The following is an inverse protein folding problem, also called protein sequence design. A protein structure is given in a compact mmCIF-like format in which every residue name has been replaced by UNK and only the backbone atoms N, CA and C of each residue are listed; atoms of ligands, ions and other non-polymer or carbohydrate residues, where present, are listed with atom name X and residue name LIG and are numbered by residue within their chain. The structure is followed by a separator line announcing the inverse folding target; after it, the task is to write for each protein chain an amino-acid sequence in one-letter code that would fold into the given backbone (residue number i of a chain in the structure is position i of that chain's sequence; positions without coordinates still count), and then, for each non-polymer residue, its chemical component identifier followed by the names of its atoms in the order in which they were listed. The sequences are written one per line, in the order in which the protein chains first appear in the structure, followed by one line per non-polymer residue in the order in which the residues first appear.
data_IF_813332136012
#
_entry.id   IF_813332136012
#
_cell.length_a   1.000
_cell.length_b   1.000
_cell.length_c   1.000
_cell.angle_alpha   90.00
_cell.angle_beta   90.00
_cell.angle_gamma   90.00
#
_symmetry.space_group_name_H-M   'P 1'
#
loop_
_entity.id
_entity.type
_entity.pdbx_description
1 polymer ?
#
# COMPACT_ATOMS: atom_id res chain seq x y z
N UNK A 1 -76.24 -17.07 6.26
CA UNK A 1 -77.22 -15.69 5.99
C UNK A 1 -76.57 -15.05 4.38
N UNK A 2 -77.25 -15.08 3.14
CA UNK A 2 -76.57 -14.40 1.93
C UNK A 2 -75.37 -14.75 1.39
N UNK A 3 -74.94 -15.04 -0.04
CA UNK A 3 -76.27 -15.77 -1.50
C UNK A 3 -74.97 -15.90 -2.17
N UNK A 4 -75.14 -16.90 -3.06
CA UNK A 4 -75.85 -17.46 -4.29
C UNK A 4 -74.56 -17.07 -5.37
N UNK A 5 -74.49 -18.33 -6.40
CA UNK A 5 -74.42 -18.64 -7.55
C UNK A 5 -73.17 -18.09 -8.65
N UNK A 6 -73.12 -19.13 -9.14
CA UNK A 6 -72.01 -19.65 -10.52
C UNK A 6 -72.92 -18.73 -11.63
N UNK A 7 -71.60 -18.35 -12.24
CA UNK A 7 -72.22 -17.89 -13.80
C UNK A 7 -71.48 -17.93 -14.56
N UNK A 8 -70.72 -18.26 -15.80
CA UNK A 8 -70.00 -18.51 -17.23
C UNK A 8 -70.03 -17.21 -17.60
N UNK A 9 -68.83 -17.17 -19.07
CA UNK A 9 -68.76 -16.51 -19.87
C UNK A 9 -67.34 -15.31 -19.81
N UNK A 10 -66.37 -15.07 -20.97
CA UNK A 10 -66.47 -15.49 -22.20
C UNK A 10 -65.17 -15.33 -22.82
N UNK A 11 -64.72 -15.59 -23.12
CA UNK A 11 -63.02 -16.03 -24.19
C UNK A 11 -63.42 -14.61 -25.48
N UNK A 12 -62.86 -13.69 -25.26
CA UNK A 12 -62.48 -12.70 -26.17
C UNK A 12 -61.14 -12.90 -26.77
N UNK A 13 -60.60 -13.08 -28.46
CA UNK A 13 -60.20 -12.93 -29.36
C UNK A 13 -60.07 -11.50 -29.28
N UNK A 14 -58.65 -10.75 -29.30
CA UNK A 14 -58.25 -9.39 -29.91
C UNK A 14 -56.86 -9.49 -30.61
N UNK A 15 -56.92 -9.30 -31.87
CA UNK A 15 -56.25 -9.19 -32.76
C UNK A 15 -55.28 -7.89 -32.60
N UNK A 16 -54.34 -7.65 -32.85
CA UNK A 16 -53.04 -6.80 -32.79
C UNK A 16 -52.27 -6.61 -33.51
N UNK A 17 -51.89 -5.64 -34.66
CA UNK A 17 -51.42 -5.63 -36.05
C UNK A 17 -50.10 -5.39 -35.42
N UNK A 18 -49.22 -6.08 -36.38
CA UNK A 18 -47.56 -5.60 -36.47
C UNK A 18 -47.42 -4.07 -37.31
N UNK A 19 -47.03 -3.32 -36.81
CA UNK A 19 -46.09 -1.93 -37.09
C UNK A 19 -44.57 -2.29 -37.44
N UNK A 20 -44.47 -2.55 -38.62
CA UNK A 20 -42.25 -2.33 -39.07
C UNK A 20 -42.17 -0.71 -38.46
N UNK A 21 -41.43 -0.86 -37.87
CA UNK A 21 -40.76 0.17 -37.33
C UNK A 21 -39.25 -0.10 -38.17
N UNK A 22 -38.91 0.83 -39.14
CA UNK A 22 -37.50 0.64 -39.66
C UNK A 22 -36.57 1.61 -38.83
N UNK A 23 -35.83 0.84 -37.48
CA UNK A 23 -34.81 1.96 -36.88
C UNK A 23 -33.41 1.65 -37.79
N UNK A 24 -32.98 3.11 -38.02
CA UNK A 24 -31.61 3.03 -38.81
C UNK A 24 -30.29 3.03 -37.06
N UNK A 25 -30.49 1.64 -36.80
CA UNK A 25 -29.89 1.55 -35.83
C UNK A 25 -28.30 1.38 -36.29
N UNK A 26 -27.45 2.34 -36.20
CA UNK A 26 -25.80 1.94 -36.67
C UNK A 26 -25.19 2.01 -35.60
N UNK A 27 -25.26 0.25 -36.00
CA UNK A 27 -24.50 0.03 -34.53
C UNK A 27 -22.40 -0.24 -34.49
N UNK A 28 -22.60 1.49 -34.15
CA UNK A 28 -21.10 1.42 -34.12
C UNK A 28 -20.11 0.65 -32.83
N UNK A 29 -19.83 -0.26 -33.31
CA UNK A 29 -18.61 -1.07 -32.57
C UNK A 29 -17.64 0.09 -31.81
N UNK A 30 -18.56 0.09 -30.45
CA UNK A 30 -17.63 0.53 -29.90
C UNK A 30 -16.00 -0.36 -29.36
N UNK A 31 -15.84 0.13 -29.96
CA UNK A 31 -13.81 -0.78 -29.52
C UNK A 31 -13.82 0.16 -28.31
N UNK A 32 -14.18 -0.83 -27.41
CA UNK A 32 -13.40 -0.75 -25.76
C UNK A 32 -12.23 -0.37 -25.49
N UNK A 33 -11.73 0.82 -25.93
CA UNK A 33 -10.76 1.36 -25.26
C UNK A 33 -10.51 2.56 -24.31
N UNK A 34 -10.60 2.07 -23.09
CA UNK A 34 -10.65 3.05 -22.09
C UNK A 34 -10.10 2.68 -20.83
N UNK A 35 -9.09 2.58 -20.94
CA UNK A 35 -8.31 2.42 -19.43
C UNK A 35 -7.69 3.78 -19.48
N UNK A 36 -8.97 4.22 -18.50
CA UNK A 36 -8.78 5.47 -18.30
C UNK A 36 -7.63 5.14 -17.17
N UNK A 37 -6.22 5.42 -17.35
CA UNK A 37 -5.36 5.56 -16.27
C UNK A 37 -5.89 6.52 -14.97
N UNK A 38 -6.23 6.33 -13.99
CA UNK A 38 -6.74 7.13 -12.60
C UNK A 38 -5.72 7.44 -11.85
N UNK A 39 -4.74 7.56 -12.28
CA UNK A 39 -3.46 7.87 -11.13
C UNK A 39 -3.71 8.56 -10.51
N UNK A 40 -4.61 9.47 -10.73
CA UNK A 40 -4.99 10.80 -10.00
C UNK A 40 -6.22 10.25 -8.60
N UNK A 41 -6.68 9.34 -8.53
CA UNK A 41 -7.30 8.63 -7.43
C UNK A 41 -6.75 7.42 -6.90
N UNK A 42 -5.85 6.75 -7.17
CA UNK A 42 -5.31 5.62 -6.58
C UNK A 42 -3.80 5.80 -6.17
N UNK A 43 -4.09 5.62 -4.26
CA UNK A 43 -2.92 5.56 -3.58
C UNK A 43 -1.62 4.03 -4.06
N UNK A 44 -1.17 4.73 -4.74
CA UNK A 44 -0.23 3.27 -5.29
C UNK A 44 1.38 3.37 -5.21
N UNK A 45 1.87 2.55 -4.76
CA UNK A 45 3.62 2.90 -5.78
C UNK A 45 4.03 1.06 -6.34
N UNK A 46 4.95 2.09 -7.10
CA UNK A 46 5.63 1.11 -8.13
C UNK A 46 6.91 1.25 -8.38
N UNK A 47 7.25 -0.13 -8.46
CA UNK A 47 8.59 -0.44 -8.35
C UNK A 47 9.13 -0.91 -9.92
N UNK A 48 10.37 -0.32 -10.28
CA UNK A 48 10.85 -0.64 -11.68
C UNK A 48 11.50 -1.82 -11.43
N UNK A 49 10.50 -2.02 -12.96
CA UNK A 49 11.59 -4.03 -13.20
C UNK A 49 13.14 -3.80 -14.50
N UNK A 50 12.55 -2.53 -14.97
CA UNK A 50 13.47 -2.63 -16.27
C UNK A 50 13.50 -1.28 -16.75
N UNK A 51 14.44 -0.40 -16.88
CA UNK A 51 14.98 0.68 -17.40
C UNK A 51 15.43 0.52 -19.14
N UNK A 52 15.18 1.53 -20.02
CA UNK A 52 15.59 1.48 -21.15
C UNK A 52 15.91 2.87 -21.72
N UNK A 53 16.87 2.80 -22.26
CA UNK A 53 17.73 4.08 -22.61
C UNK A 53 18.13 4.03 -23.77
N UNK A 54 17.78 5.08 -24.82
CA UNK A 54 17.82 4.85 -26.66
C UNK A 54 18.03 3.73 -26.75
N UNK A 55 17.01 2.51 -26.77
CA UNK A 55 16.24 1.16 -26.97
C UNK A 55 17.66 0.49 -26.47
N UNK A 56 18.54 0.78 -25.62
CA UNK A 56 18.99 -0.28 -24.97
C UNK A 56 18.51 -0.70 -23.45
N UNK A 57 18.71 -1.80 -22.51
CA UNK A 57 18.93 -1.46 -21.22
C UNK A 57 19.57 -1.05 -20.83
N UNK A 58 19.44 -0.06 -19.23
CA UNK A 58 20.58 0.43 -18.41
C UNK A 58 20.09 -0.20 -17.39
N UNK A 59 21.79 -0.70 -16.88
CA UNK A 59 21.22 -1.46 -15.11
C UNK A 59 21.21 0.25 -14.13
N UNK A 60 20.27 -0.18 -13.40
CA UNK A 60 20.59 0.84 -12.45
C UNK A 60 21.46 0.63 -11.35
N UNK A 61 22.53 1.76 -10.79
CA UNK A 61 23.28 1.41 -9.53
C UNK A 61 22.99 0.13 -8.56
N UNK A 62 24.09 -0.50 -8.13
CA UNK A 62 23.10 -1.81 -7.37
C UNK A 62 22.81 -1.45 -5.97
N UNK A 63 21.99 -2.28 -5.49
CA UNK A 63 21.02 -1.76 -4.31
C UNK A 63 19.90 -0.32 -4.32
N UNK A 64 20.09 -0.08 -5.60
CA UNK A 64 18.81 0.92 -5.82
C UNK A 64 17.68 0.48 -6.96
N UNK A 65 16.81 1.01 -6.68
CA UNK A 65 15.62 1.01 -7.79
C UNK A 65 15.00 1.98 -8.14
N UNK A 66 14.47 2.26 -8.89
CA UNK A 66 13.41 3.57 -9.47
C UNK A 66 12.19 3.57 -8.27
N UNK A 67 11.76 4.21 -7.62
CA UNK A 67 10.39 4.21 -7.25
C UNK A 67 9.55 5.06 -7.46
N UNK A 68 8.04 5.20 -7.80
CA UNK A 68 6.95 6.11 -8.01
C UNK A 68 5.86 5.66 -7.16
N UNK A 69 5.56 6.99 -6.49
CA UNK A 69 4.37 6.53 -5.75
C UNK A 69 2.99 8.11 -5.88
N UNK A 70 1.92 7.58 -6.08
CA UNK A 70 0.89 8.48 -6.38
C UNK A 70 0.12 8.28 -5.35
N UNK A 71 -0.31 9.72 -4.58
CA UNK A 71 -1.60 9.98 -3.77
C UNK A 71 -1.59 10.89 -3.23
N UNK A 72 -2.99 11.26 -3.24
CA UNK A 72 -3.63 12.55 -3.53
C UNK A 72 -3.34 13.72 -4.24
N UNK A 73 -3.31 13.53 -5.80
CA UNK A 73 -2.59 14.42 -6.50
C UNK A 73 -1.12 14.80 -6.48
N UNK A 74 -0.53 13.97 -5.87
CA UNK A 74 1.09 14.30 -5.53
C UNK A 74 1.51 12.89 -5.73
N UNK A 75 2.79 13.11 -6.63
CA UNK A 75 3.64 12.53 -7.35
C UNK A 75 4.76 12.65 -6.54
N UNK A 76 5.42 10.82 -5.65
CA UNK A 76 6.81 10.81 -4.98
C UNK A 76 7.43 10.11 -5.93
N UNK A 77 8.99 10.54 -6.36
CA UNK A 77 9.46 9.73 -6.67
C UNK A 77 11.03 9.31 -6.25
N UNK A 78 12.12 8.11 -6.15
CA UNK A 78 13.42 8.17 -6.08
C UNK A 78 14.54 7.38 -6.85
N UNK A 79 15.27 7.66 -7.15
CA UNK A 79 16.22 7.12 -7.91
C UNK A 79 17.63 6.33 -7.30
N UNK A 80 17.71 6.68 -6.14
CA UNK A 80 18.59 6.08 -4.97
C UNK A 80 19.13 7.05 -3.98
N UNK A 81 19.37 8.17 -4.61
CA UNK A 81 19.77 9.29 -3.33
C UNK A 81 18.41 10.11 -2.92
N UNK A 82 18.05 11.32 -4.03
CA UNK A 82 17.57 12.43 -3.54
C UNK A 82 15.94 12.16 -3.82
N UNK A 83 14.77 12.68 -2.96
CA UNK A 83 13.92 12.35 -3.27
C UNK A 83 13.21 13.42 -4.19
N UNK A 84 12.29 13.35 -5.35
CA UNK A 84 11.63 14.20 -6.25
C UNK A 84 10.08 13.95 -5.98
N UNK A 85 9.72 15.55 -5.49
CA UNK A 85 8.24 15.27 -5.62
C UNK A 85 7.01 16.38 -5.74
N UNK A 86 6.03 16.34 -6.10
CA UNK A 86 5.28 17.57 -6.11
C UNK A 86 3.75 17.36 -6.60
N UNK A 87 3.20 18.08 -7.12
CA UNK A 87 1.33 17.94 -8.32
C UNK A 87 1.91 17.38 -9.12
N UNK A 88 0.94 16.15 -9.49
CA UNK A 88 0.68 15.82 -10.82
C UNK A 88 -0.57 16.01 -11.47
N UNK A 89 -0.78 16.13 -12.49
CA UNK A 89 -2.22 15.84 -13.20
C UNK A 89 -1.48 14.63 -14.82
N UNK A 90 -2.71 14.33 -15.18
CA UNK A 90 -3.07 13.53 -16.61
C UNK A 90 -3.63 14.61 -17.39
N UNK A 91 -3.14 14.59 -18.76
CA UNK A 91 -3.78 14.91 -19.53
C UNK A 91 -3.69 14.05 -20.67
N UNK A 92 -4.96 13.31 -20.75
CA UNK A 92 -5.13 12.40 -21.60
C UNK A 92 -4.05 11.33 -21.10
N UNK A 93 -3.30 10.58 -21.68
CA UNK A 93 -2.19 9.68 -21.34
C UNK A 93 -0.34 10.32 -21.13
N UNK A 94 -0.77 11.52 -20.78
CA UNK A 94 0.37 12.55 -20.50
C UNK A 94 0.73 12.59 -18.51
N UNK A 95 1.56 12.27 -18.68
CA UNK A 95 2.03 12.70 -16.85
C UNK A 95 2.79 14.15 -16.84
N UNK A 96 1.79 14.68 -16.54
CA UNK A 96 2.31 16.40 -16.30
C UNK A 96 2.62 16.92 -14.74
N UNK A 97 3.98 16.84 -14.76
CA UNK A 97 4.45 17.47 -13.09
C UNK A 97 5.21 18.41 -13.11
N UNK A 98 4.79 19.68 -13.19
CA UNK A 98 5.45 20.89 -13.20
C UNK A 98 5.90 21.72 -12.10
N UNK A 99 5.39 20.98 -11.14
CA UNK A 99 6.11 22.01 -9.40
C UNK A 99 6.92 20.62 -8.99
N UNK A 100 8.15 20.21 -9.66
CA UNK A 100 8.76 19.03 -8.74
C UNK A 100 9.88 19.73 -8.10
N UNK A 101 10.00 19.71 -7.00
CA UNK A 101 11.03 19.81 -5.74
C UNK A 101 11.76 18.53 -5.61
N UNK A 102 13.34 18.76 -5.68
CA UNK A 102 14.16 17.51 -5.49
C UNK A 102 15.11 18.38 -4.19
N UNK A 103 14.90 16.91 -3.45
CA UNK A 103 16.17 17.35 -2.25
C UNK A 103 17.47 17.03 -3.29
N UNK A 104 18.40 18.26 -2.05
CA UNK A 104 20.19 17.66 -2.51
C UNK A 104 20.84 17.34 -1.37
N UNK A 105 20.88 15.82 -1.42
CA UNK A 105 21.77 15.07 -0.48
C UNK A 105 23.14 14.67 -1.09
N UNK A 106 24.31 15.17 -0.78
CA UNK A 106 25.33 15.08 -1.33
C UNK A 106 25.52 13.05 -1.54
N UNK A 107 25.40 12.73 -2.70
CA UNK A 107 25.98 11.18 -3.20
C UNK A 107 27.02 11.68 -3.97
N UNK A 108 27.36 10.02 -4.10
CA UNK A 108 28.44 10.04 -5.44
C UNK A 108 28.10 10.37 -6.74
N UNK A 109 28.62 10.76 -7.77
CA UNK A 109 28.08 11.14 -9.17
C UNK A 109 27.31 10.10 -10.07
N UNK A 110 27.67 9.01 -9.92
CA UNK A 110 26.54 7.80 -10.44
C UNK A 110 24.90 7.68 -10.31
N UNK A 111 25.15 7.98 -8.82
CA UNK A 111 23.74 7.76 -8.08
C UNK A 111 22.81 9.56 -8.13
N UNK A 112 24.20 10.56 -8.72
CA UNK A 112 23.76 11.95 -9.00
C UNK A 112 22.75 11.95 -10.28
N UNK A 113 23.55 10.94 -11.40
CA UNK A 113 23.15 11.41 -12.70
C UNK A 113 22.13 9.92 -12.62
N UNK A 114 21.58 9.36 -11.81
CA UNK A 114 20.22 8.37 -12.08
C UNK A 114 19.51 8.86 -11.57
N UNK A 115 19.53 10.04 -10.25
CA UNK A 115 18.35 11.10 -9.50
C UNK A 115 18.63 11.93 -10.91
N UNK A 116 19.26 12.57 -11.72
CA UNK A 116 19.60 13.78 -12.42
C UNK A 116 18.08 13.17 -13.82
N UNK A 117 18.46 11.72 -14.36
CA UNK A 117 17.59 10.86 -15.21
C UNK A 117 15.98 10.66 -15.13
N UNK A 118 15.70 10.37 -13.83
CA UNK A 118 14.61 10.41 -13.21
C UNK A 118 14.07 11.47 -13.05
N UNK A 119 14.56 12.75 -12.69
CA UNK A 119 14.21 14.30 -13.06
C UNK A 119 13.75 14.61 -13.98
N UNK A 120 14.66 14.58 -14.99
CA UNK A 120 14.52 14.64 -16.84
C UNK A 120 12.96 13.97 -17.24
N UNK A 121 13.39 12.38 -17.34
CA UNK A 121 12.24 11.78 -17.28
C UNK A 121 10.58 12.49 -16.39
N UNK A 122 10.47 13.01 -15.62
CA UNK A 122 9.19 13.42 -15.18
C UNK A 122 9.01 14.63 -15.58
N UNK A 123 9.92 15.74 -15.98
CA UNK A 123 9.74 17.18 -16.22
C UNK A 123 9.46 16.69 -17.74
N UNK A 124 10.22 16.03 -18.44
CA UNK A 124 9.90 15.88 -19.70
C UNK A 124 8.07 15.25 -20.56
N UNK A 125 7.14 15.47 -19.45
CA UNK A 125 6.03 14.86 -19.07
C UNK A 125 5.21 13.76 -20.15
N UNK A 126 5.80 12.51 -19.48
CA UNK A 126 6.27 11.03 -20.43
C UNK A 126 4.69 10.92 -20.28
N UNK A 127 4.66 9.94 -21.39
CA UNK A 127 3.69 8.68 -21.65
C UNK A 127 3.58 8.18 -20.45
N UNK A 128 2.29 8.01 -20.00
CA UNK A 128 2.24 6.95 -19.09
C UNK A 128 0.84 5.88 -19.61
N UNK A 129 1.10 4.24 -19.19
CA UNK A 129 0.19 3.31 -19.44
C UNK A 129 0.19 2.86 -18.34
N UNK A 130 -0.57 2.44 -17.48
CA UNK A 130 -1.58 1.51 -16.58
C UNK A 130 -2.24 0.12 -17.08
N UNK A 131 -1.61 -0.48 -16.95
CA UNK A 131 -2.36 -2.28 -17.17
C UNK A 131 -2.10 -3.12 -15.64
N UNK A 132 -3.53 -2.97 -15.49
CA UNK A 132 -3.55 -3.61 -13.89
C UNK A 132 -2.17 -2.71 -12.98
N UNK A 133 -1.22 -4.16 -12.52
CA UNK A 133 -0.39 -4.15 -12.10
C UNK A 133 1.27 -3.63 -12.69
N UNK A 134 1.32 -3.12 -14.15
CA UNK A 134 2.28 -3.15 -14.42
C UNK A 134 1.55 -1.36 -14.73
N UNK A 135 3.15 -0.32 -14.51
CA UNK A 135 2.96 0.93 -15.30
C UNK A 135 4.17 1.09 -15.64
N UNK A 136 4.21 1.91 -17.13
CA UNK A 136 4.97 2.60 -18.06
C UNK A 136 4.77 3.84 -18.12
N UNK A 137 6.84 4.72 -18.18
CA UNK A 137 6.60 5.45 -18.18
C UNK A 137 7.49 5.88 -19.56
N UNK A 138 6.90 6.46 -20.69
CA UNK A 138 7.66 6.21 -21.94
C UNK A 138 7.92 8.14 -22.29
N UNK A 139 9.37 8.45 -22.69
CA UNK A 139 9.70 9.47 -23.62
C UNK A 139 10.67 9.34 -25.04
N UNK A 140 10.81 9.88 -25.68
CA UNK A 140 11.57 9.53 -27.18
C UNK A 140 12.80 8.65 -26.80
N UNK A 141 13.19 9.29 -25.65
CA UNK A 141 14.84 8.68 -25.35
C UNK A 141 14.89 7.25 -23.77
N UNK A 142 13.60 7.67 -23.03
CA UNK A 142 13.37 6.08 -22.14
C UNK A 142 12.76 5.82 -21.84
N UNK A 143 12.55 4.27 -21.78
CA UNK A 143 11.35 3.38 -21.36
C UNK A 143 11.70 3.11 -20.02
N UNK A 144 10.44 3.12 -19.24
CA UNK A 144 11.23 2.24 -18.04
C UNK A 144 9.67 1.91 -17.56
N UNK A 145 9.72 -0.11 -16.82
CA UNK A 145 8.84 -0.26 -16.72
C UNK A 145 8.96 -0.33 -15.17
N UNK A 146 7.53 -0.79 -14.45
CA UNK A 146 7.26 -0.78 -13.39
C UNK A 146 6.31 -1.81 -13.13
N UNK A 147 6.17 -2.27 -11.57
CA UNK A 147 5.33 -3.37 -10.79
C UNK A 147 4.60 -2.65 -9.97
N UNK A 148 3.67 -2.87 -9.34
CA UNK A 148 2.83 -2.51 -8.20
C UNK A 148 3.74 -3.12 -7.06
N UNK A 149 3.91 -2.34 -6.09
CA UNK A 149 4.82 -2.70 -5.21
C UNK A 149 4.47 -3.91 -4.32
N UNK A 150 3.15 -4.24 -3.87
CA UNK A 150 2.50 -5.56 -3.35
C UNK A 150 2.41 -6.64 -4.04
N UNK A 151 2.69 -6.38 -5.60
CA UNK A 151 3.07 -7.30 -6.50
C UNK A 151 4.99 -7.71 -6.75
N UNK A 152 5.49 -6.70 -6.35
CA UNK A 152 6.71 -6.85 -6.44
C UNK A 152 7.00 -7.31 -5.03
N UNK A 153 6.79 -7.00 -4.22
CA UNK A 153 6.88 -7.32 -2.86
C UNK A 153 5.47 -7.81 -1.90
N UNK A 154 5.41 -8.72 -2.11
CA UNK A 154 4.11 -8.66 -1.31
C UNK A 154 4.28 -8.47 0.33
N UNK A 155 3.11 -7.69 1.15
CA UNK A 155 3.11 -7.98 2.35
C UNK A 155 3.21 -9.50 3.19
N UNK A 156 3.72 -9.45 4.01
CA UNK A 156 3.87 -10.83 4.91
C UNK A 156 2.85 -10.97 5.77
N UNK A 157 2.27 -11.95 6.09
CA UNK A 157 1.04 -12.46 7.51
C UNK A 157 1.30 -11.95 8.00
N UNK A 158 0.47 -11.26 8.64
CA UNK A 158 0.30 -10.78 10.39
C UNK A 158 0.59 -11.81 10.72
N UNK A 159 -0.31 -13.34 10.90
CA UNK A 159 -0.71 -14.17 12.06
C UNK A 159 0.94 -15.62 11.51
N UNK A 160 1.37 -15.45 12.58
CA UNK A 160 2.51 -16.66 12.37
C UNK A 160 4.52 -15.90 12.02
N UNK A 161 3.93 -14.78 11.91
CA UNK A 161 5.44 -14.02 11.10
C UNK A 161 5.84 -14.24 12.56
N UNK A 162 7.31 -14.03 12.74
CA UNK A 162 8.06 -13.42 13.97
C UNK A 162 8.43 -12.18 12.76
N UNK A 163 8.04 -10.55 14.29
CA UNK A 163 8.17 -9.69 14.05
C UNK A 163 9.68 -8.54 14.91
N UNK A 164 11.11 -8.64 14.28
CA UNK A 164 12.01 -8.15 15.22
C UNK A 164 11.53 -6.30 15.40
N UNK A 165 11.97 -5.68 16.98
CA UNK A 165 11.38 -4.10 16.16
C UNK A 165 12.68 -3.71 16.09
N UNK A 166 12.31 -2.65 15.34
CA UNK A 166 13.69 -1.95 14.77
C UNK A 166 13.25 -0.06 15.34
N UNK A 167 12.20 -0.03 16.22
CA UNK A 167 12.08 1.55 16.08
C UNK A 167 10.54 1.43 16.86
N UNK A 168 10.17 2.88 17.27
CA UNK A 168 9.40 3.43 17.87
C UNK A 168 8.26 4.62 17.43
N UNK A 169 7.21 4.47 17.46
CA UNK A 169 6.90 5.80 17.04
C UNK A 169 5.87 6.68 18.35
N UNK A 170 5.97 8.09 18.59
CA UNK A 170 5.38 9.39 19.36
C UNK A 170 5.37 10.37 18.59
N UNK A 171 3.76 9.93 17.78
CA UNK A 171 2.93 11.35 17.29
C UNK A 171 4.07 11.19 15.78
N UNK A 172 4.56 12.79 16.12
CA UNK A 172 5.47 12.84 14.65
C UNK A 172 7.21 12.33 15.01
N UNK A 173 7.19 11.68 15.75
CA UNK A 173 8.54 11.35 16.22
C UNK A 173 8.99 9.71 16.25
N UNK A 174 10.12 9.49 15.67
CA UNK A 174 10.55 8.50 14.81
C UNK A 174 11.67 8.03 15.83
N UNK A 175 12.07 7.48 16.91
CA UNK A 175 13.08 6.51 17.86
C UNK A 175 13.84 5.05 17.51
N UNK A 176 14.76 5.21 17.97
CA UNK A 176 15.41 3.69 17.91
C UNK A 176 16.61 3.65 18.53
N UNK A 177 16.41 2.51 19.29
CA UNK A 177 17.69 2.69 20.56
C UNK A 177 18.70 1.29 20.26
N UNK A 178 19.86 1.69 20.25
CA UNK A 178 21.26 0.68 20.55
C UNK A 178 20.98 -0.53 21.57
N UNK A 179 20.52 -1.53 21.45
CA UNK A 179 19.63 -2.32 22.51
C UNK A 179 20.61 -4.10 22.29
N UNK A 180 21.39 -4.66 22.91
CA UNK A 180 21.96 -5.65 22.22
C UNK A 180 21.27 -7.02 21.77
N UNK A 181 19.38 -6.74 22.37
CA UNK A 181 18.65 -7.80 22.15
C UNK A 181 17.66 -6.46 22.32
N UNK A 182 17.37 -6.87 20.44
CA UNK A 182 16.46 -5.85 20.59
C UNK A 182 14.72 -6.63 20.92
N UNK A 183 13.77 -6.20 20.97
CA UNK A 183 12.72 -7.32 21.15
C UNK A 183 11.81 -7.21 19.77
N UNK A 184 10.95 -8.56 20.23
CA UNK A 184 10.47 -9.55 18.92
C UNK A 184 9.00 -9.93 19.89
N UNK A 185 8.07 -9.62 18.11
CA UNK A 185 7.03 -10.51 18.89
C UNK A 185 6.09 -11.31 17.95
N UNK A 186 5.07 -12.26 18.02
CA UNK A 186 4.61 -12.83 16.78
C UNK A 186 3.29 -13.13 17.62
N UNK A 187 1.65 -13.15 16.60
CA UNK A 187 0.59 -13.13 16.41
C UNK A 187 0.37 -14.53 16.31
N UNK A 188 0.16 -15.32 17.61
CA UNK A 188 -0.10 -16.64 17.60
C UNK A 188 -1.51 -16.65 17.76
N UNK A 189 -2.37 -17.20 16.33
CA UNK A 189 -3.36 -17.02 15.69
C UNK A 189 -3.75 -15.55 16.00
N UNK A 190 -5.24 -15.70 16.22
CA UNK A 190 -6.18 -14.01 16.37
C UNK A 190 -6.17 -13.50 17.46
N UNK A 191 -5.98 -14.18 18.59
CA UNK A 191 -6.09 -14.10 19.62
C UNK A 191 -5.22 -13.73 21.11
N UNK A 192 -4.00 -14.00 20.51
CA UNK A 192 -2.35 -13.62 21.54
C UNK A 192 -1.79 -12.93 20.28
N UNK A 193 -0.86 -12.29 21.22
CA UNK A 193 0.59 -11.74 20.74
C UNK A 193 1.91 -12.76 21.77
N UNK A 194 2.36 -13.08 21.48
CA UNK A 194 3.49 -13.87 22.33
C UNK A 194 5.03 -13.01 21.80
N UNK A 195 5.87 -12.42 22.63
CA UNK A 195 6.76 -11.60 22.32
C UNK A 195 8.12 -11.80 23.61
N UNK A 196 8.80 -11.10 23.47
CA UNK A 196 9.98 -11.20 24.37
C UNK A 196 10.25 -9.50 24.31
N UNK A 197 10.38 -8.58 25.49
CA UNK A 197 10.17 -6.99 24.88
C UNK A 197 11.99 -6.82 25.37
N UNK A 198 13.09 -7.34 25.15
CA UNK A 198 14.17 -7.32 25.00
C UNK A 198 15.07 -7.33 26.33
N UNK A 199 13.79 -7.51 27.12
CA UNK A 199 14.26 -7.87 28.81
C UNK A 199 13.93 -9.77 29.32
N UNK A 200 12.29 -9.95 29.00
CA UNK A 200 11.61 -10.67 29.72
C UNK A 200 10.67 -10.97 28.22
N UNK A 201 9.98 -12.27 29.01
CA UNK A 201 8.77 -12.76 27.68
C UNK A 201 7.33 -11.89 28.21
N UNK A 202 6.70 -11.62 27.68
CA UNK A 202 5.25 -11.41 27.60
C UNK A 202 4.60 -11.79 26.74
N UNK A 203 3.21 -11.69 27.04
CA UNK A 203 1.65 -12.42 26.03
C UNK A 203 0.92 -11.48 26.30
N UNK A 204 0.09 -10.64 25.09
CA UNK A 204 -0.90 -10.47 25.18
C UNK A 204 -2.00 -10.57 24.70
N UNK A 205 -3.50 -10.80 25.44
CA UNK A 205 -4.72 -10.84 24.35
C UNK A 205 -5.01 -9.97 23.69
N UNK A 206 -5.20 -10.26 22.08
CA UNK A 206 -4.99 -9.48 20.93
C UNK A 206 -6.37 -10.06 20.63
N UNK A 207 -7.71 -9.21 20.13
CA UNK A 207 -8.80 -9.26 18.83
C UNK A 207 -8.00 -8.78 17.86
N UNK A 208 -8.00 -9.88 16.79
CA UNK A 208 -7.64 -8.84 15.70
C UNK A 208 -8.63 -8.90 14.22
N UNK A 209 -9.14 -7.88 14.03
CA UNK A 209 -9.90 -8.06 12.71
C UNK A 209 -9.53 -7.25 11.28
N UNK A 210 -10.37 -7.94 10.61
CA UNK A 210 -9.75 -7.17 8.55
C UNK A 210 -9.72 -5.85 9.09
N UNK A 211 -8.89 -5.02 8.69
CA UNK A 211 -8.86 -3.91 8.25
C UNK A 211 -9.56 -3.46 6.74
N UNK A 212 -10.67 -2.56 6.44
CA UNK A 212 -11.94 -2.84 5.92
C UNK A 212 -12.02 -3.44 4.20
N UNK A 213 -11.13 -4.50 4.25
CA UNK A 213 -11.04 -5.93 3.06
C UNK A 213 -11.28 -6.67 3.64
N UNK A 214 -12.25 -7.78 3.25
CA UNK A 214 -12.03 -9.24 3.81
C UNK A 214 -11.17 -9.94 2.98
N UNK A 215 -10.86 -10.90 3.26
CA UNK A 215 -9.98 -12.13 3.65
C UNK A 215 -9.04 -12.37 4.62
N UNK A 216 -8.79 -13.64 4.35
CA UNK A 216 -7.57 -13.88 5.18
C UNK A 216 -6.44 -12.82 5.92
N UNK A 217 -6.28 -12.53 7.03
CA UNK A 217 -5.61 -11.59 7.43
C UNK A 217 -4.22 -11.16 7.00
N UNK A 218 -4.03 -11.24 5.58
CA UNK A 218 -2.94 -10.54 4.62
C UNK A 218 -2.77 -9.25 4.43
N UNK A 219 -1.78 -8.40 5.16
CA UNK A 219 -1.30 -7.19 5.20
C UNK A 219 -2.48 -6.45 6.22
N UNK A 220 -2.56 -5.17 6.34
CA UNK A 220 -3.32 -4.34 7.75
C UNK A 220 -4.52 -4.97 8.58
N UNK A 221 -4.14 -4.40 9.43
CA UNK A 221 -5.40 -5.02 10.45
C UNK A 221 -5.70 -4.05 11.66
N UNK A 222 -7.19 -4.19 12.30
CA UNK A 222 -7.31 -3.64 12.97
C UNK A 222 -6.87 -4.62 14.33
N UNK A 223 -6.75 -3.90 15.50
CA UNK A 223 -5.92 -4.54 16.80
C UNK A 223 -6.63 -4.26 18.26
N UNK A 224 -7.49 -4.75 19.11
CA UNK A 224 -7.95 -4.78 20.00
C UNK A 224 -7.29 -5.30 21.11
N UNK A 225 -6.39 -4.72 21.76
CA UNK A 225 -5.06 -5.04 22.87
C UNK A 225 -6.35 -5.68 24.69
N UNK A 226 -5.99 -6.52 24.78
CA UNK A 226 -6.07 -6.69 26.09
C UNK A 226 -5.19 -6.63 27.15
N UNK A 227 -5.29 -7.73 28.35
CA UNK A 227 -4.58 -7.34 29.34
C UNK A 227 -3.13 -8.24 28.64
N UNK A 228 -1.94 -7.43 29.55
CA UNK A 228 -0.59 -7.62 29.18
C UNK A 228 -0.01 -8.91 30.38
N UNK A 229 0.52 -9.75 30.09
CA UNK A 229 0.60 -10.97 31.14
C UNK A 229 2.83 -10.63 31.00
N UNK A 230 2.98 -10.34 31.93
CA UNK A 230 4.79 -10.06 32.08
C UNK A 230 5.04 -11.34 32.07
N UNK A 231 6.22 -12.15 31.55
CA UNK A 231 7.15 -12.68 32.61
C UNK A 231 8.39 -11.74 33.47
N UNK A 232 8.91 -12.01 33.95
CA UNK A 232 9.85 -11.82 35.04
C UNK A 232 11.24 -12.21 34.77
N UNK A 233 12.24 -11.53 34.66
CA UNK A 233 13.41 -11.40 34.61
C UNK A 233 14.23 -10.47 35.66
N UNK A 234 14.68 -11.69 36.59
CA UNK A 234 15.32 -10.28 37.54
C UNK A 234 16.78 -9.85 37.73
N UNK A 235 17.15 -10.36 36.23
CA UNK A 235 18.56 -10.30 36.12
C UNK A 235 18.94 -9.31 34.98
N UNK A 236 17.67 -8.55 34.16
CA UNK A 236 18.04 -8.06 33.23
C UNK A 236 18.13 -6.34 33.43
N UNK A 237 18.42 -5.87 32.64
CA UNK A 237 18.78 -4.30 33.26
C UNK A 237 18.51 -3.63 31.52
N UNK A 238 17.12 -3.04 30.95
CA UNK A 238 16.89 -2.44 30.06
C UNK A 238 17.74 -1.18 30.09
N UNK A 239 17.66 -0.57 29.19
CA UNK A 239 17.62 1.18 29.08
C UNK A 239 15.61 1.24 29.11
N UNK A 240 15.60 2.40 30.26
CA UNK A 240 13.93 2.43 30.43
C UNK A 240 13.08 3.13 29.59
N UNK A 241 13.82 4.03 28.73
CA UNK A 241 13.25 4.83 27.64
C UNK A 241 12.71 3.89 26.69
N UNK A 242 13.79 2.90 26.16
CA UNK A 242 13.13 1.68 25.54
C UNK A 242 12.05 0.70 26.36
N UNK A 243 11.86 0.47 27.25
CA UNK A 243 11.02 -0.21 28.23
C UNK A 243 9.84 0.55 28.16
N UNK A 244 9.69 1.64 28.23
CA UNK A 244 8.60 2.97 27.88
C UNK A 244 7.85 2.94 27.25
N UNK A 245 8.84 3.29 25.89
CA UNK A 245 8.32 2.95 24.38
C UNK A 245 7.73 1.50 23.97
N UNK A 246 8.34 0.84 24.28
CA UNK A 246 7.80 -0.85 24.21
C UNK A 246 5.88 -0.67 24.42
N UNK A 247 5.98 -0.19 25.87
CA UNK A 247 5.38 -0.48 26.99
C UNK A 247 4.14 0.48 25.62
N UNK A 248 3.96 2.02 25.70
CA UNK A 248 3.39 2.52 25.23
C UNK A 248 2.31 2.25 23.90
N UNK A 249 2.71 1.57 23.31
CA UNK A 249 2.02 1.02 21.93
C UNK A 249 0.65 0.24 22.55
N UNK A 250 0.71 -0.14 24.02
CA UNK A 250 0.08 -1.53 24.54
C UNK A 250 -0.99 -0.97 25.46
N UNK A 251 -0.79 0.36 25.76
CA UNK A 251 -1.63 1.63 26.57
C UNK A 251 -2.67 1.79 26.63
N UNK A 252 -3.07 1.56 25.54
CA UNK A 252 -4.52 1.79 24.43
C UNK A 252 -5.21 0.50 24.29
N UNK A 253 -6.19 0.46 23.86
CA UNK A 253 -7.19 -0.46 23.62
C UNK A 253 -7.02 -0.72 21.96
N UNK A 254 -7.15 0.26 21.40
CA UNK A 254 -7.24 -0.01 19.51
C UNK A 254 -5.74 0.69 18.89
N UNK A 255 -5.36 -0.52 17.55
CA UNK A 255 -4.14 0.24 17.10
C UNK A 255 -4.61 -0.52 15.92
N UNK A 256 -3.71 0.08 14.90
CA UNK A 256 -4.12 -0.65 13.50
C UNK A 256 -2.26 -0.61 12.91
N UNK A 257 -2.41 -1.43 12.22
CA UNK A 257 -1.52 -2.50 11.52
C UNK A 257 -1.27 -2.35 10.17
N UNK A 258 -0.24 -1.88 9.36
CA UNK A 258 0.31 -1.23 8.30
C UNK A 258 1.62 -2.56 8.04
N UNK A 259 1.39 -3.22 6.88
CA UNK A 259 2.48 -3.91 6.60
C UNK A 259 3.11 -3.55 4.86
N UNK A 260 4.18 -3.37 4.74
CA UNK A 260 4.74 -3.41 3.68
C UNK A 260 5.50 -4.13 3.74
N UNK A 261 5.37 -5.37 2.74
CA UNK A 261 6.57 -6.49 2.48
C UNK A 261 7.16 -7.05 3.73
N UNK A 262 8.07 -6.99 4.16
CA UNK A 262 9.18 -7.53 5.45
C UNK A 262 8.62 -6.41 6.52
N UNK A 263 8.48 -5.28 6.04
CA UNK A 263 8.36 -4.38 7.25
C UNK A 263 6.68 -4.14 7.99
N UNK A 264 7.04 -4.16 9.03
CA UNK A 264 5.29 -3.73 10.19
C UNK A 264 5.29 -2.34 10.71
N UNK A 265 4.29 -1.89 10.42
CA UNK A 265 4.09 -0.76 11.61
C UNK A 265 2.66 -0.68 12.43
N UNK A 266 2.77 -0.75 13.72
CA UNK A 266 1.81 -0.83 14.39
C UNK A 266 1.57 0.32 15.14
N UNK A 267 0.55 1.39 15.22
CA UNK A 267 0.23 2.36 15.52
C UNK A 267 -1.14 2.74 16.70
N UNK A 268 -1.36 2.75 17.56
CA UNK A 268 -2.44 3.26 18.63
C UNK A 268 -3.03 4.47 18.19
N UNK A 269 -4.24 4.47 19.17
CA UNK A 269 -4.93 5.72 18.44
C UNK A 269 -4.88 7.06 19.43
N UNK A 270 -3.29 6.52 20.17
CA UNK A 270 -2.50 8.02 20.47
C UNK A 270 -1.89 8.41 19.87
N UNK A 271 -1.28 7.58 18.56
CA UNK A 271 -0.04 8.14 17.60
C UNK A 271 0.66 7.54 18.18
N UNK A 272 0.99 6.33 19.21
CA UNK A 272 2.25 5.78 19.95
C UNK A 272 2.61 4.00 18.84
N UNK A 273 3.29 3.90 18.89
CA UNK A 273 3.70 2.97 18.06
C UNK A 273 4.90 2.17 17.95
N UNK A 274 5.17 0.93 17.17
CA UNK A 274 6.56 0.12 16.81
C UNK A 274 6.88 -0.15 15.37
N UNK A 275 7.74 0.28 15.20
CA UNK A 275 7.93 -0.53 13.34
C UNK A 275 9.01 -1.60 13.84
N UNK A 276 8.67 -2.88 12.61
CA UNK A 276 9.02 -4.47 12.86
C UNK A 276 9.80 -4.21 11.63
N UNK A 277 10.76 -5.38 12.09
CA UNK A 277 10.85 -6.54 10.53
C UNK A 277 10.36 -7.48 10.68
N UNK A 278 9.91 -8.63 9.61
CA UNK A 278 9.68 -10.04 9.60
C UNK A 278 11.44 -10.61 9.82
N UNK A 279 11.30 -11.64 10.45
CA UNK A 279 12.71 -12.52 11.24
C UNK A 279 12.34 -13.77 10.15
N UNK A 280 12.82 -13.61 8.93
CA UNK A 280 13.11 -15.26 8.28
C UNK A 280 13.70 -16.41 9.03
#
# INVERSE_FOLDING_TARGET
MAAIRHLLLALLLSLVPLTTACDDSDETISSGNSSSTDLGSIDREFWSTAVTQDGSPRELIEGTRITLRFRNGNLSASAGCNFIGGPFELDGDTLVAAELGMTEIGCNPELHAQDDLLAALLTDAPTVALDGNRLTLITTDLYIEFLDRRVANPDRTLIGTQWAVTGFLDGETASAFAIDKAGWFRFDGAATIVGHDGCAPFTVNVEVSEGEVGGPIEGDAELQFGPVVDGLDPTCNVNADYAEAFRALLDTGAAVVDIEGDRLTILNSDGRGVTARAVE
#
